data_IF_608326367126
#
_entry.id   IF_608326367126
#
_cell.length_a   1.000
_cell.length_b   1.000
_cell.length_c   1.000
_cell.angle_alpha   90.00
_cell.angle_beta   90.00
_cell.angle_gamma   90.00
#
_symmetry.space_group_name_H-M   'P 1'
#
loop_
_entity.id
_entity.type
_entity.pdbx_description
1 polymer ?
#
# COMPACT_ATOMS: atom_id res chain seq x y z
N UNK A 1 34.57 -4.61 34.07
CA UNK A 1 34.08 -6.42 33.27
C UNK A 1 32.73 -5.16 32.62
N UNK A 2 32.87 -4.69 31.31
CA UNK A 2 32.26 -4.07 30.56
C UNK A 2 31.30 -5.46 29.37
N UNK A 3 29.80 -5.89 29.11
CA UNK A 3 29.67 -6.36 28.45
C UNK A 3 28.75 -5.63 27.42
N UNK A 4 29.84 -5.86 26.23
CA UNK A 4 29.24 -5.31 25.14
C UNK A 4 28.09 -5.86 24.82
N UNK A 5 26.78 -5.40 24.65
CA UNK A 5 25.91 -6.41 23.69
C UNK A 5 25.70 -5.89 22.59
N UNK A 6 26.22 -6.83 21.31
CA UNK A 6 25.77 -6.49 19.71
C UNK A 6 24.60 -6.57 19.47
N UNK A 7 23.80 -5.56 19.05
CA UNK A 7 22.69 -5.87 18.43
C UNK A 7 23.16 -6.44 17.00
N UNK A 8 22.51 -7.38 16.25
CA UNK A 8 22.71 -7.62 14.76
C UNK A 8 22.01 -6.22 13.83
N UNK A 9 22.46 -5.98 13.07
CA UNK A 9 22.61 -4.70 11.99
C UNK A 9 22.23 -5.94 11.14
N UNK A 10 20.66 -5.67 11.00
CA UNK A 10 19.84 -6.43 9.71
C UNK A 10 20.05 -5.72 8.39
N UNK A 11 21.34 -6.52 7.85
CA UNK A 11 21.75 -6.01 6.38
C UNK A 11 20.51 -6.05 5.27
N UNK A 12 20.36 -5.21 4.52
CA UNK A 12 19.80 -4.92 3.64
C UNK A 12 20.13 -5.23 2.65
N UNK A 13 19.87 -5.92 2.04
CA UNK A 13 19.92 -6.52 0.39
C UNK A 13 18.71 -5.59 -0.19
N UNK A 14 19.38 -4.64 -1.33
CA UNK A 14 18.98 -3.96 -2.30
C UNK A 14 19.47 -5.14 -3.26
N UNK A 15 17.77 -5.78 -4.14
CA UNK A 15 17.97 -5.95 -4.92
C UNK A 15 17.31 -5.34 -5.90
N UNK A 16 18.25 -5.31 -7.30
CA UNK A 16 17.60 -4.10 -8.26
C UNK A 16 16.37 -4.89 -9.08
N UNK A 17 15.88 -3.98 -9.17
CA UNK A 17 14.25 -5.36 -10.19
C UNK A 17 14.78 -4.86 -11.45
N UNK A 18 15.14 -5.44 -12.51
CA UNK A 18 15.50 -6.09 -13.90
C UNK A 18 13.79 -6.09 -14.13
N UNK A 19 13.21 -4.40 -15.11
CA UNK A 19 12.12 -4.50 -15.82
C UNK A 19 12.73 -5.22 -16.93
N UNK A 20 11.39 -6.07 -17.08
CA UNK A 20 11.19 -6.97 -18.64
C UNK A 20 10.03 -6.50 -19.19
N UNK A 21 10.11 -6.31 -20.14
CA UNK A 21 9.57 -5.59 -20.95
C UNK A 21 8.00 -7.00 -21.23
N UNK A 22 6.92 -6.52 -21.80
CA UNK A 22 5.53 -7.54 -21.80
C UNK A 22 5.41 -6.87 -23.22
N UNK A 23 5.30 -7.93 -23.63
CA UNK A 23 5.10 -8.16 -25.63
C UNK A 23 3.15 -7.90 -25.57
N UNK A 24 2.57 -6.68 -26.85
CA UNK A 24 1.10 -6.35 -26.92
C UNK A 24 0.67 -7.34 -27.27
N UNK A 25 -0.64 -7.74 -26.76
CA UNK A 25 -1.49 -8.38 -27.59
C UNK A 25 -2.86 -7.32 -28.21
N UNK A 26 -2.36 -7.80 -29.31
CA UNK A 26 -3.82 -6.85 -30.27
C UNK A 26 -5.02 -7.61 -30.09
N UNK A 27 -5.71 -6.83 -29.74
CA UNK A 27 -7.04 -7.40 -29.91
C UNK A 27 -7.80 -7.09 -30.95
N UNK A 28 -8.57 -8.00 -31.69
CA UNK A 28 -9.28 -7.82 -33.14
C UNK A 28 -10.17 -7.98 -32.89
N UNK A 29 -11.68 -7.08 -32.96
CA UNK A 29 -13.07 -7.11 -32.86
C UNK A 29 -13.83 -8.08 -33.94
N UNK A 30 -14.68 -9.14 -33.93
CA UNK A 30 -15.52 -9.19 -35.11
C UNK A 30 -16.78 -9.40 -34.90
N UNK A 31 -17.83 -8.68 -35.22
CA UNK A 31 -19.03 -8.98 -35.48
C UNK A 31 -19.88 -9.95 -36.16
N UNK A 32 -20.43 -10.93 -35.71
CA UNK A 32 -21.59 -11.46 -36.39
C UNK A 32 -22.74 -11.76 -35.48
N UNK A 33 -23.80 -11.52 -35.93
CA UNK A 33 -25.69 -11.31 -35.86
C UNK A 33 -25.52 -12.81 -36.90
N UNK A 34 -26.56 -13.48 -36.49
CA UNK A 34 -27.70 -13.98 -37.05
C UNK A 34 -28.74 -14.90 -36.33
N UNK A 35 -29.56 -14.97 -36.82
CA UNK A 35 -30.93 -15.14 -36.51
C UNK A 35 -31.86 -16.21 -36.63
N UNK A 36 -32.96 -16.49 -36.11
CA UNK A 36 -33.77 -17.60 -36.19
C UNK A 36 -33.75 -18.93 -36.00
N UNK A 37 -34.84 -19.80 -35.79
CA UNK A 37 -35.43 -21.26 -36.16
C UNK A 37 -35.68 -21.74 -34.80
N UNK A 38 -36.78 -21.94 -34.78
CA UNK A 38 -38.13 -22.86 -34.40
C UNK A 38 -38.06 -24.24 -34.21
N UNK A 39 -38.19 -24.86 -32.91
CA UNK A 39 -38.29 -26.68 -32.80
C UNK A 39 -39.60 -27.31 -34.12
N UNK A 40 -39.78 -28.60 -33.80
CA UNK A 40 -39.71 -29.73 -32.91
C UNK A 40 -39.53 -31.21 -33.36
N UNK A 41 -39.17 -31.72 -32.88
CA UNK A 41 -39.64 -33.26 -33.08
C UNK A 41 -39.02 -34.65 -32.16
N UNK A 42 -40.23 -34.96 -31.39
CA UNK A 42 -39.74 -36.27 -30.58
C UNK A 42 -39.45 -37.85 -31.05
N UNK A 43 -38.29 -38.42 -30.50
CA UNK A 43 -38.53 -39.96 -30.35
C UNK A 43 -37.84 -40.39 -29.45
N UNK A 44 -38.66 -41.36 -28.50
CA UNK A 44 -38.07 -42.33 -27.52
C UNK A 44 -36.84 -43.49 -28.42
N UNK A 45 -36.23 -43.80 -27.54
CA UNK A 45 -35.24 -44.92 -27.90
C UNK A 45 -34.27 -45.43 -26.59
N UNK A 46 -35.22 -46.26 -26.09
CA UNK A 46 -34.46 -47.10 -25.25
C UNK A 46 -33.33 -47.77 -25.33
N UNK A 47 -31.96 -47.59 -24.64
CA UNK A 47 -30.61 -48.48 -24.83
C UNK A 47 -29.97 -48.38 -23.63
N UNK A 48 -30.77 -49.66 -22.72
CA UNK A 48 -29.55 -50.52 -21.53
C UNK A 48 -28.61 -50.50 -21.96
N UNK A 49 -26.86 -50.00 -21.83
CA UNK A 49 -25.76 -50.99 -22.15
C UNK A 49 -24.87 -50.08 -20.99
N UNK A 50 -24.45 -50.78 -19.85
CA UNK A 50 -23.31 -51.39 -19.49
C UNK A 50 -23.12 -49.89 -18.40
N UNK A 51 -22.93 -49.72 -17.33
CA UNK A 51 -21.80 -49.52 -16.75
C UNK A 51 -19.89 -50.25 -16.87
N UNK A 52 -19.67 -49.26 -16.76
CA UNK A 52 -18.13 -49.09 -17.38
C UNK A 52 -17.58 -48.31 -15.85
N UNK A 53 -17.49 -48.77 -15.11
CA UNK A 53 -15.98 -48.55 -13.79
C UNK A 53 -15.40 -47.34 -14.63
N UNK A 54 -15.26 -46.21 -14.53
CA UNK A 54 -14.41 -45.63 -14.58
C UNK A 54 -13.21 -45.23 -13.06
N UNK A 55 -12.12 -45.69 -13.48
CA UNK A 55 -11.12 -45.32 -12.04
C UNK A 55 -11.36 -44.07 -11.63
N UNK A 56 -11.79 -43.06 -10.52
CA UNK A 56 -12.04 -42.21 -10.11
C UNK A 56 -10.55 -41.63 -10.23
N UNK A 57 -10.19 -41.15 -11.06
CA UNK A 57 -9.06 -39.79 -11.12
C UNK A 57 -8.84 -39.32 -10.24
N UNK A 58 -7.65 -39.29 -9.19
CA UNK A 58 -7.42 -38.95 -7.97
C UNK A 58 -8.29 -37.55 -8.55
N UNK A 59 -8.42 -36.46 -7.60
CA UNK A 59 -8.73 -35.19 -7.69
C UNK A 59 -7.52 -34.69 -6.88
N UNK A 60 -6.31 -34.02 -7.67
CA UNK A 60 -5.32 -33.36 -7.61
C UNK A 60 -5.58 -32.39 -6.34
N UNK A 61 -5.77 -32.58 -5.01
CA UNK A 61 -6.50 -31.40 -4.47
C UNK A 61 -5.35 -30.59 -4.40
N UNK A 62 -5.26 -28.92 -5.38
CA UNK A 62 -4.35 -28.31 -5.37
C UNK A 62 -3.69 -27.94 -3.86
N UNK A 63 -2.28 -28.36 -3.80
CA UNK A 63 -1.34 -28.47 -2.49
C UNK A 63 -1.53 -27.14 -2.80
N UNK A 64 -2.18 -26.28 -0.94
CA UNK A 64 -1.77 -25.06 -0.82
C UNK A 64 -0.76 -24.63 -0.84
N UNK A 65 -0.40 -23.80 -1.78
CA UNK A 65 0.83 -22.89 -1.59
C UNK A 65 1.39 -22.45 0.29
N UNK A 66 2.28 -22.45 0.38
CA UNK A 66 2.94 -22.56 1.66
C UNK A 66 2.35 -20.86 2.07
N UNK A 67 1.63 -20.43 2.69
CA UNK A 67 1.31 -18.65 3.22
C UNK A 67 2.74 -18.35 3.54
N UNK A 68 3.16 -18.18 2.26
CA UNK A 68 4.67 -17.05 2.32
C UNK A 68 4.48 -15.67 2.95
N UNK A 69 4.73 -15.06 4.33
CA UNK A 69 4.20 -14.57 5.22
C UNK A 69 5.15 -13.02 4.09
N UNK A 70 4.94 -12.32 4.35
CA UNK A 70 5.32 -11.12 3.17
C UNK A 70 6.45 -10.30 4.60
N UNK A 71 7.32 -9.72 3.61
CA UNK A 71 8.22 -9.66 4.70
C UNK A 71 8.09 -7.52 5.14
N UNK A 72 8.13 -7.67 6.44
CA UNK A 72 8.13 -6.42 6.90
C UNK A 72 8.81 -5.32 5.94
N UNK A 73 8.11 -3.95 5.78
CA UNK A 73 8.64 -2.84 5.26
C UNK A 73 8.34 -1.75 6.15
N UNK A 74 9.87 -0.96 6.38
CA UNK A 74 9.49 0.14 7.08
C UNK A 74 10.27 1.34 6.24
N UNK A 75 10.02 2.23 5.32
CA UNK A 75 10.54 2.84 4.86
C UNK A 75 11.73 3.95 5.52
N UNK A 76 12.55 4.29 4.97
CA UNK A 76 13.54 5.15 5.56
C UNK A 76 13.24 6.39 5.73
N UNK A 77 13.82 6.96 7.14
CA UNK A 77 12.78 8.46 7.32
C UNK A 77 13.69 9.33 5.79
N UNK A 78 12.88 10.66 5.39
CA UNK A 78 13.00 11.88 4.47
C UNK A 78 13.01 12.94 5.27
N UNK A 79 13.93 14.02 4.93
CA UNK A 79 13.81 15.43 5.43
C UNK A 79 13.78 16.11 4.38
N UNK A 80 12.56 15.56 3.38
CA UNK A 80 12.21 16.52 1.66
C UNK A 80 11.32 17.31 2.24
N UNK A 81 10.19 17.34 3.18
CA UNK A 81 9.07 17.99 3.38
C UNK A 81 9.51 19.04 4.56
N UNK A 82 10.10 18.49 5.40
CA UNK A 82 10.12 18.96 6.62
C UNK A 82 11.95 20.01 6.22
N UNK A 83 12.41 19.82 5.48
CA UNK A 83 13.38 21.16 4.52
C UNK A 83 12.90 21.75 4.04
N UNK A 84 11.68 21.62 3.04
CA UNK A 84 11.16 22.74 1.91
C UNK A 84 10.25 23.36 3.07
N UNK A 85 9.91 23.41 3.95
CA UNK A 85 8.93 24.09 4.89
C UNK A 85 10.19 24.95 5.64
N UNK A 86 11.19 24.59 5.97
CA UNK A 86 11.96 25.20 7.15
C UNK A 86 12.71 26.50 5.79
N UNK A 87 12.68 25.64 4.64
CA UNK A 87 13.59 26.87 3.44
C UNK A 87 12.42 27.93 3.23
N UNK A 88 10.65 27.12 3.20
CA UNK A 88 9.89 28.24 2.97
C UNK A 88 9.33 29.54 3.86
N UNK A 89 10.13 29.21 5.17
CA UNK A 89 10.25 29.66 6.84
C UNK A 89 11.22 31.06 6.66
N UNK A 90 12.66 30.33 6.01
CA UNK A 90 13.48 31.43 5.20
C UNK A 90 13.07 32.63 4.71
N UNK A 91 12.43 32.22 3.02
CA UNK A 91 12.54 32.61 2.31
C UNK A 91 11.04 33.63 2.91
N UNK A 92 10.40 33.49 3.41
CA UNK A 92 9.26 34.53 4.52
C UNK A 92 9.96 35.34 5.00
N UNK A 93 10.63 35.04 6.09
CA UNK A 93 11.50 35.67 6.70
C UNK A 93 12.14 36.69 5.35
N UNK A 94 12.61 36.41 4.82
CA UNK A 94 13.63 37.55 3.68
C UNK A 94 12.21 38.28 3.16
N UNK A 95 11.18 38.01 2.80
CA UNK A 95 10.19 38.68 2.27
C UNK A 95 9.28 39.35 3.31
N UNK A 96 9.85 39.40 4.70
CA UNK A 96 9.35 40.29 5.72
C UNK A 96 7.76 39.99 6.28
N UNK A 97 7.59 38.68 5.86
CA UNK A 97 6.03 37.61 6.28
C UNK A 97 6.21 36.95 7.78
N UNK A 98 6.53 37.89 8.35
CA UNK A 98 6.68 37.25 10.27
C UNK A 98 5.64 36.06 10.21
N UNK A 99 4.28 36.13 9.91
CA UNK A 99 3.35 35.10 10.35
C UNK A 99 3.92 34.13 9.33
N UNK A 100 4.27 33.96 7.92
CA UNK A 100 4.60 32.94 7.53
C UNK A 100 5.85 32.55 7.65
N UNK A 101 6.54 33.32 7.90
CA UNK A 101 7.86 32.88 8.44
C UNK A 101 7.90 31.71 9.48
N UNK A 102 6.96 32.44 11.18
CA UNK A 102 6.65 31.31 11.94
C UNK A 102 5.60 30.26 12.02
N UNK A 103 4.86 30.14 11.15
CA UNK A 103 4.27 28.86 10.63
C UNK A 103 4.91 28.30 10.22
N UNK A 104 5.83 28.25 8.93
CA UNK A 104 6.48 27.68 8.45
C UNK A 104 7.38 26.63 8.69
N UNK A 105 8.15 27.68 9.78
CA UNK A 105 9.49 27.37 10.51
C UNK A 105 9.09 26.29 11.60
N UNK A 106 7.99 26.93 12.42
CA UNK A 106 7.46 25.97 13.49
C UNK A 106 7.20 24.44 12.95
N UNK A 107 6.11 24.59 12.04
CA UNK A 107 6.05 23.16 11.26
C UNK A 107 6.73 22.18 10.63
N UNK A 108 8.04 22.96 9.96
CA UNK A 108 8.96 22.37 9.44
C UNK A 108 10.06 21.39 10.47
N UNK A 109 10.63 22.76 12.01
CA UNK A 109 11.54 22.00 12.91
C UNK A 109 10.77 20.80 13.67
N UNK A 110 8.93 21.18 13.68
CA UNK A 110 8.02 19.40 14.23
C UNK A 110 8.51 18.55 13.37
N UNK A 111 7.94 18.75 12.08
CA UNK A 111 8.28 17.55 11.20
C UNK A 111 9.55 16.80 10.74
N UNK A 112 10.33 17.91 11.36
CA UNK A 112 12.00 17.07 11.26
C UNK A 112 12.42 15.96 12.82
N UNK A 113 11.67 17.03 13.70
CA UNK A 113 11.46 15.89 14.90
C UNK A 113 11.11 14.55 14.83
N UNK A 114 9.32 14.69 13.98
CA UNK A 114 9.13 13.54 13.86
C UNK A 114 9.58 12.85 13.01
N UNK A 115 10.35 13.01 11.83
CA UNK A 115 10.99 12.13 11.31
C UNK A 115 11.71 11.07 11.78
N UNK A 116 12.28 12.03 12.50
CA UNK A 116 13.53 10.77 13.51
C UNK A 116 13.01 9.96 14.62
N UNK A 117 11.87 9.85 14.98
CA UNK A 117 10.77 9.61 16.09
C UNK A 117 10.34 8.43 15.03
N UNK A 118 8.88 9.17 14.19
CA UNK A 118 8.22 7.98 13.68
C UNK A 118 8.23 6.80 13.10
N UNK A 119 8.09 6.11 12.84
CA UNK A 119 8.41 4.93 11.81
C UNK A 119 6.97 4.11 11.51
N UNK A 120 6.49 4.13 10.13
CA UNK A 120 5.69 3.48 9.51
C UNK A 120 6.30 1.80 9.26
N UNK A 121 5.42 1.14 9.59
CA UNK A 121 5.49 -0.35 9.95
C UNK A 121 4.93 -0.68 8.88
N UNK A 122 5.02 -1.90 7.56
CA UNK A 122 4.10 -1.99 6.95
C UNK A 122 4.42 -3.42 7.27
N UNK A 123 3.40 -4.71 8.10
CA UNK A 123 3.57 -6.12 8.25
C UNK A 123 2.92 -6.91 6.87
N UNK A 124 2.80 -7.84 7.13
CA UNK A 124 2.06 -8.88 6.43
C UNK A 124 0.53 -8.46 6.45
N UNK A 125 -0.29 -7.71 7.33
CA UNK A 125 -1.64 -7.97 7.23
C UNK A 125 -1.93 -6.71 7.73
N UNK A 126 -1.23 -5.64 8.38
CA UNK A 126 -1.27 -4.37 8.31
C UNK A 126 -0.82 -3.22 8.46
N UNK A 127 -1.08 -1.73 8.15
CA UNK A 127 0.20 -0.97 8.31
C UNK A 127 -0.02 -0.48 9.93
N UNK A 128 1.24 -0.29 10.75
CA UNK A 128 1.10 0.54 12.04
C UNK A 128 2.17 1.98 12.30
N UNK A 129 1.91 2.68 12.76
CA UNK A 129 2.60 4.00 13.16
C UNK A 129 3.33 3.55 14.45
N UNK A 130 4.52 3.54 14.74
CA UNK A 130 5.60 3.00 15.61
C UNK A 130 6.31 4.13 16.04
N UNK A 131 7.11 4.25 17.36
CA UNK A 131 8.13 5.49 17.47
C UNK A 131 9.38 4.72 17.95
N UNK A 132 10.27 5.57 17.16
CA UNK A 132 11.83 4.95 17.59
C UNK A 132 12.19 3.85 16.88
N UNK A 133 13.86 3.47 17.35
CA UNK A 133 14.27 2.06 16.51
C UNK A 133 13.57 0.99 17.51
N UNK A 134 13.41 0.90 18.03
CA UNK A 134 12.50 0.04 18.99
C UNK A 134 11.01 -0.51 18.89
N UNK A 135 10.42 0.34 17.51
CA UNK A 135 9.54 0.01 17.44
C UNK A 135 7.88 0.36 18.34
N UNK A 136 8.37 1.22 19.44
CA UNK A 136 7.19 1.19 20.24
C UNK A 136 6.12 2.02 19.89
N UNK A 137 4.68 0.82 20.84
CA UNK A 137 3.65 1.54 20.01
C UNK A 137 3.37 2.85 20.56
N UNK A 138 2.81 4.17 19.00
CA UNK A 138 2.39 4.92 19.21
C UNK A 138 1.56 6.05 20.29
N UNK A 139 1.01 5.09 21.08
CA UNK A 139 -0.17 5.29 22.05
C UNK A 139 -1.35 5.66 21.39
N UNK A 140 -2.12 5.73 21.50
CA UNK A 140 -4.10 6.19 20.71
C UNK A 140 -3.81 7.57 20.36
N UNK A 141 -4.38 7.01 19.48
CA UNK A 141 -4.38 8.07 17.79
C UNK A 141 -5.21 9.29 18.65
N UNK A 142 -4.69 10.30 19.11
CA UNK A 142 -5.52 11.27 19.58
C UNK A 142 -6.64 12.16 18.76
N UNK A 143 -6.85 11.99 17.66
CA UNK A 143 -7.74 12.41 16.78
C UNK A 143 -8.85 11.60 16.42
N UNK A 144 -8.75 10.67 16.40
CA UNK A 144 -9.98 9.06 16.22
C UNK A 144 -9.83 8.61 17.21
N UNK A 145 -9.03 8.26 18.09
CA UNK A 145 -8.92 7.41 19.14
C UNK A 145 -8.46 5.82 18.66
N UNK A 146 -7.86 5.12 19.46
CA UNK A 146 -7.66 3.85 18.79
C UNK A 146 -6.62 3.48 18.89
N UNK A 147 -5.64 2.03 18.19
CA UNK A 147 -4.41 2.22 18.65
C UNK A 147 -3.93 2.58 16.66
N UNK A 148 -2.89 3.13 16.32
CA UNK A 148 -2.25 3.33 14.84
C UNK A 148 -2.18 2.34 14.46
N UNK A 149 -2.71 1.41 14.10
CA UNK A 149 -3.02 0.34 13.23
C UNK A 149 -3.71 0.04 13.07
N UNK A 150 -4.24 -0.02 10.73
CA UNK A 150 -4.85 -0.31 10.38
C UNK A 150 -4.67 -2.09 9.25
N UNK A 151 -5.73 -2.71 9.55
CA UNK A 151 -5.51 -3.90 8.89
C UNK A 151 -5.72 -3.18 7.10
N UNK A 152 -5.48 -3.84 5.83
CA UNK A 152 -5.27 -3.62 4.67
C UNK A 152 -6.61 -4.02 4.63
N UNK A 153 -7.00 -5.31 4.64
CA UNK A 153 -8.79 -5.46 4.03
C UNK A 153 -9.70 -4.58 4.24
N UNK A 154 -9.30 -3.49 5.30
CA UNK A 154 -10.02 -2.37 5.81
C UNK A 154 -10.12 -0.97 4.71
N UNK A 155 -9.06 -0.89 4.20
CA UNK A 155 -8.70 0.36 3.44
C UNK A 155 -9.53 0.24 2.49
N UNK A 156 -10.26 1.47 2.14
CA UNK A 156 -11.48 1.71 0.94
C UNK A 156 -10.39 2.20 -0.34
N UNK A 157 -9.98 3.26 0.04
CA UNK A 157 -8.75 3.83 -0.92
C UNK A 157 -7.73 5.04 -0.35
N UNK A 158 -6.73 5.30 -1.00
CA UNK A 158 -5.48 5.79 -0.70
C UNK A 158 -4.97 6.81 -1.91
N UNK A 159 -4.05 7.65 -1.74
CA UNK A 159 -3.69 8.76 -2.37
C UNK A 159 -2.62 9.87 -1.61
N UNK A 160 -1.75 9.75 -2.87
CA UNK A 160 -0.75 11.24 -2.43
C UNK A 160 -0.94 12.44 -2.78
N UNK A 161 -0.89 13.52 -2.26
CA UNK A 161 -0.73 14.60 -2.66
C UNK A 161 0.47 15.46 -3.40
N UNK A 162 0.38 15.90 -4.41
CA UNK A 162 1.63 16.11 -5.00
C UNK A 162 2.29 15.53 -5.50
N UNK A 163 1.91 14.17 -6.34
CA UNK A 163 2.87 13.20 -6.63
C UNK A 163 3.96 13.34 -6.80
N UNK A 164 4.18 14.75 -8.10
CA UNK A 164 5.66 15.23 -8.28
C UNK A 164 6.82 15.75 -7.08
N UNK A 165 5.97 16.17 -5.86
CA UNK A 165 6.64 16.30 -4.46
C UNK A 165 5.51 15.79 -3.14
N UNK A 166 6.14 14.55 -3.03
CA UNK A 166 4.67 13.98 -2.07
C UNK A 166 4.63 14.57 -1.04
N UNK A 167 3.84 15.32 -0.55
CA UNK A 167 3.76 15.91 0.71
C UNK A 167 2.87 15.06 2.29
N UNK A 168 1.71 14.37 1.47
CA UNK A 168 0.97 13.98 2.49
C UNK A 168 0.64 12.64 1.84
N UNK A 169 0.21 11.70 2.24
CA UNK A 169 -0.35 10.36 1.84
C UNK A 169 -2.02 10.19 3.00
N UNK A 170 -3.18 10.34 2.06
CA UNK A 170 -4.40 9.88 2.44
C UNK A 170 -4.53 8.60 2.13
N UNK A 171 -5.50 8.00 3.05
CA UNK A 171 -5.98 6.99 3.70
C UNK A 171 -7.46 6.86 4.03
N UNK A 172 -8.51 6.07 3.75
CA UNK A 172 -10.10 5.79 4.35
C UNK A 172 -9.81 4.33 4.59
N UNK A 173 -10.39 3.92 5.57
CA UNK A 173 -10.71 2.92 6.06
C UNK A 173 -12.01 2.23 6.82
N UNK A 174 -12.69 1.69 6.95
CA UNK A 174 -13.69 0.85 7.60
C UNK A 174 -13.41 0.31 8.93
N UNK A 175 -11.97 0.07 9.26
CA UNK A 175 -11.91 -0.22 11.03
C UNK A 175 -12.50 0.66 12.16
N UNK A 176 -11.81 1.31 11.92
CA UNK A 176 -12.20 2.76 12.86
C UNK A 176 -14.17 3.19 12.86
N UNK A 177 -14.45 3.28 11.76
CA UNK A 177 -16.22 3.92 11.78
C UNK A 177 -16.06 2.60 10.46
N UNK A 178 -17.70 2.33 10.40
CA UNK A 178 -18.13 1.54 9.55
C UNK A 178 -18.52 2.67 7.65
N UNK A 179 -19.04 3.70 8.21
CA UNK A 179 -18.92 4.53 7.03
C UNK A 179 -17.64 4.98 6.31
N UNK A 180 -16.62 4.94 7.03
CA UNK A 180 -15.33 5.24 6.55
C UNK A 180 -14.32 6.37 7.47
N UNK A 181 -13.09 5.87 8.12
CA UNK A 181 -12.57 7.12 8.54
C UNK A 181 -11.06 7.72 7.56
N UNK A 182 -11.19 8.66 7.55
CA UNK A 182 -10.03 9.27 6.74
C UNK A 182 -8.89 9.09 7.67
N UNK A 183 -7.93 9.42 7.03
CA UNK A 183 -6.52 9.36 7.59
C UNK A 183 -5.39 10.27 6.99
N UNK A 184 -4.45 11.29 7.58
CA UNK A 184 -3.69 12.31 6.83
C UNK A 184 -2.19 12.20 7.71
N UNK A 185 -1.46 11.19 6.73
CA UNK A 185 -0.12 11.67 7.15
C UNK A 185 0.75 12.52 6.70
N UNK A 186 2.01 12.97 7.40
CA UNK A 186 2.88 14.19 6.35
C UNK A 186 3.84 13.20 6.05
N UNK A 187 4.26 12.81 4.36
CA UNK A 187 5.31 12.09 4.08
C UNK A 187 7.12 12.88 4.49
N UNK A 188 7.17 12.14 6.09
CA UNK A 188 8.30 12.28 6.28
C UNK A 188 9.59 10.96 6.64
N UNK A 189 8.90 10.07 5.09
CA UNK A 189 9.91 9.02 5.28
C UNK A 189 9.88 8.83 3.54
N UNK A 190 10.77 7.69 3.12
CA UNK A 190 11.28 7.65 1.55
C UNK A 190 9.70 7.33 0.66
N UNK A 191 9.23 8.48 0.26
CA UNK A 191 8.44 8.62 -0.71
C UNK A 191 8.10 7.58 -1.95
N UNK A 192 9.43 7.16 -2.42
CA UNK A 192 9.03 5.82 -3.10
C UNK A 192 8.84 4.44 -2.53
N UNK A 193 9.50 4.75 -1.63
CA UNK A 193 9.82 2.83 -0.81
C UNK A 193 7.88 3.16 -0.02
N UNK A 194 7.34 3.93 0.33
CA UNK A 194 6.36 4.06 0.63
C UNK A 194 5.12 4.17 -0.64
N UNK A 195 5.57 4.58 -1.55
CA UNK A 195 4.41 4.54 -2.65
C UNK A 195 4.74 2.87 -3.16
N UNK A 196 5.67 2.36 -3.46
CA UNK A 196 5.62 1.14 -3.52
C UNK A 196 5.15 -0.01 -2.77
N UNK A 197 4.98 0.27 -1.58
CA UNK A 197 4.80 -0.78 -0.37
C UNK A 197 2.83 -0.55 -0.29
N UNK A 198 2.56 0.81 -0.45
CA UNK A 198 1.17 1.05 -0.37
C UNK A 198 0.49 0.73 -1.33
N UNK A 199 1.22 0.34 -2.91
CA UNK A 199 0.65 -0.39 -3.75
C UNK A 199 0.87 -1.60 -3.96
N UNK A 200 1.58 -2.22 -3.18
CA UNK A 200 1.88 -3.90 -3.19
C UNK A 200 0.48 -4.37 -2.19
N UNK A 201 0.41 -3.69 -1.04
CA UNK A 201 -0.36 -4.20 0.30
C UNK A 201 -2.07 -3.36 -0.21
N UNK A 202 -2.47 -2.33 -0.51
CA UNK A 202 -3.48 -1.78 -0.53
C UNK A 202 -4.08 -1.21 -1.72
N UNK A 203 -3.22 -1.91 -3.30
CA UNK A 203 -3.89 -1.82 -3.96
C UNK A 203 -2.91 -0.36 -5.06
N UNK A 204 -3.65 0.09 -6.46
CA UNK A 204 -3.35 0.97 -6.84
C UNK A 204 -3.90 2.40 -5.86
N UNK A 205 -3.19 3.30 -6.30
CA UNK A 205 -3.64 4.98 -5.64
C UNK A 205 -4.79 5.40 -6.79
N UNK A 206 -5.83 6.39 -6.17
CA UNK A 206 -6.96 6.68 -7.01
C UNK A 206 -5.93 7.84 -7.54
N UNK A 207 -4.75 8.64 -7.69
CA UNK A 207 -4.37 9.17 -8.42
C UNK A 207 -2.90 8.83 -9.01
N UNK A 208 -2.72 7.34 -8.95
CA UNK A 208 -1.98 7.06 -9.90
C UNK A 208 -2.10 7.74 -11.13
N UNK A 209 -1.04 8.28 -11.72
CA UNK A 209 -0.72 8.48 -13.12
C UNK A 209 -1.20 7.47 -13.71
N UNK A 210 -2.42 7.74 -15.47
CA UNK A 210 -2.38 6.34 -16.28
C UNK A 210 -1.00 5.89 -16.31
N UNK A 211 -0.67 4.46 -16.69
CA UNK A 211 0.87 4.23 -17.58
C UNK A 211 1.25 4.66 -18.36
N UNK A 212 1.80 5.48 -18.56
CA UNK A 212 2.52 5.93 -19.99
C UNK A 212 2.80 4.66 -20.77
#
# INVERSE_FOLDING_TARGET
MATTSSVPRVLRVLRASRSAARPAVTATASHAQSRGGAAPGARRGDRRALRADSPRAGRLVPSATPDTKREVVIPEPSYNVPLALVGLSGLSAVGGNLTLTGLFGVLGFFLLFQAQRVRFVFTDEDLQVLIGDELEKSGENAFVGGENKWKYDTFVNWEFWWPGFPCLVYFKETQTKPEGQIHFFPIIMDGQQLYDVMVERCGNSQNSLPDN
#
